data_IF_308575439511
#
_entry.id   IF_308575439511
#
_cell.length_a   1.000
_cell.length_b   1.000
_cell.length_c   1.000
_cell.angle_alpha   90.00
_cell.angle_beta   90.00
_cell.angle_gamma   90.00
#
_symmetry.space_group_name_H-M   'P 1'
#
loop_
_entity.id
_entity.type
_entity.pdbx_description
1 polymer ?
#
# COMPACT_ATOMS: atom_id res chain seq x y z
N UNK A 1 70.81 -40.87 34.42
CA UNK A 1 69.77 -42.01 35.36
C UNK A 1 68.74 -42.13 35.64
N UNK A 2 68.09 -42.63 34.94
CA UNK A 2 66.63 -43.03 35.43
C UNK A 2 65.64 -42.05 35.31
N UNK A 3 64.69 -41.70 34.15
CA UNK A 3 63.68 -41.51 33.39
C UNK A 3 62.41 -42.32 35.01
N UNK A 4 61.65 -41.25 35.36
CA UNK A 4 60.17 -41.45 35.63
C UNK A 4 59.31 -41.04 35.51
N UNK A 5 58.14 -41.31 35.00
CA UNK A 5 56.89 -40.61 34.31
C UNK A 5 56.01 -40.57 35.52
N UNK A 6 55.79 -39.81 36.23
CA UNK A 6 54.37 -39.24 36.65
C UNK A 6 53.10 -39.35 35.97
N UNK A 7 52.39 -40.92 35.90
CA UNK A 7 51.23 -40.68 35.62
C UNK A 7 49.86 -39.82 36.38
N UNK A 8 49.88 -38.50 36.22
CA UNK A 8 48.63 -37.95 36.65
C UNK A 8 47.28 -38.67 36.12
N UNK A 9 46.13 -38.92 37.09
CA UNK A 9 45.19 -39.52 36.66
C UNK A 9 44.17 -38.42 36.53
N UNK A 10 43.81 -38.06 35.32
CA UNK A 10 42.47 -37.04 34.53
C UNK A 10 41.34 -37.64 35.29
N UNK A 11 40.93 -37.22 36.43
CA UNK A 11 39.40 -37.36 36.90
C UNK A 11 38.61 -36.90 35.55
N UNK A 12 37.65 -37.42 34.73
CA UNK A 12 36.85 -36.94 34.49
C UNK A 12 34.99 -36.51 34.92
N UNK A 13 35.33 -35.75 35.88
CA UNK A 13 33.84 -34.84 35.89
C UNK A 13 33.11 -34.92 34.29
N UNK A 14 31.78 -35.85 34.80
CA UNK A 14 30.96 -35.25 33.66
C UNK A 14 30.04 -33.94 34.06
N UNK A 15 29.67 -33.03 33.12
CA UNK A 15 29.21 -32.32 33.65
C UNK A 15 27.89 -32.40 33.10
N UNK A 16 26.77 -32.32 34.47
CA UNK A 16 25.35 -32.78 33.95
C UNK A 16 25.16 -31.26 33.47
N UNK A 17 24.50 -31.53 32.24
CA UNK A 17 23.58 -31.02 31.57
C UNK A 17 22.44 -30.54 32.32
N UNK A 18 22.52 -29.24 32.77
CA UNK A 18 21.01 -28.68 32.64
C UNK A 18 20.34 -28.34 31.86
N UNK A 19 19.45 -29.09 31.86
CA UNK A 19 18.58 -28.91 30.45
C UNK A 19 17.74 -27.66 30.87
N UNK A 20 17.82 -26.17 30.67
CA UNK A 20 17.01 -25.12 31.00
C UNK A 20 16.07 -25.52 30.17
N UNK A 21 15.23 -25.76 31.06
CA UNK A 21 13.33 -25.73 30.38
C UNK A 21 13.20 -24.04 29.85
N UNK A 22 13.36 -23.90 28.27
CA UNK A 22 12.83 -23.05 28.23
C UNK A 22 11.54 -23.04 28.31
N UNK A 23 11.25 -22.05 28.84
CA UNK A 23 9.60 -21.39 29.36
C UNK A 23 9.48 -20.69 28.17
N UNK A 24 8.72 -21.70 27.49
CA UNK A 24 7.82 -21.39 26.09
C UNK A 24 6.56 -20.11 26.60
N UNK A 25 7.15 -19.34 26.86
CA UNK A 25 6.41 -17.82 27.01
C UNK A 25 6.51 -17.53 25.86
N UNK A 26 5.11 -17.12 25.46
CA UNK A 26 4.42 -17.28 24.21
C UNK A 26 4.27 -15.61 24.15
N UNK A 27 5.27 -14.66 22.80
CA UNK A 27 5.72 -13.15 23.31
C UNK A 27 4.53 -12.83 23.42
N UNK A 28 4.05 -11.19 24.06
CA UNK A 28 2.95 -11.05 24.08
C UNK A 28 2.48 -10.24 23.30
N UNK A 29 1.44 -10.08 22.76
CA UNK A 29 0.58 -9.23 21.16
C UNK A 29 1.07 -8.16 20.86
N UNK A 30 1.61 -8.04 19.73
CA UNK A 30 1.88 -6.85 19.25
C UNK A 30 0.89 -5.52 19.87
N UNK A 31 1.77 -4.41 20.48
CA UNK A 31 0.61 -3.47 20.79
C UNK A 31 -0.04 -2.80 19.81
N UNK A 32 0.42 -2.49 18.08
CA UNK A 32 -0.84 -1.96 17.33
C UNK A 32 -2.14 -3.24 17.37
N UNK A 33 -1.84 -4.37 17.42
CA UNK A 33 -2.74 -5.26 17.50
C UNK A 33 -3.55 -5.60 18.47
N UNK A 34 -3.19 -5.58 19.77
CA UNK A 34 -3.97 -4.94 21.45
C UNK A 34 -4.91 -3.65 21.31
N UNK A 35 -4.41 -2.60 20.53
CA UNK A 35 -4.87 -1.63 20.54
C UNK A 35 -6.39 -1.41 19.15
N UNK A 36 -6.00 -2.07 18.32
CA UNK A 36 -6.77 -2.09 17.34
C UNK A 36 -8.03 -3.29 17.77
N UNK A 37 -7.35 -4.12 18.64
CA UNK A 37 -8.65 -5.23 19.26
C UNK A 37 -9.78 -4.11 20.39
N UNK A 38 -9.30 -3.29 21.07
CA UNK A 38 -9.76 -2.46 21.91
C UNK A 38 -10.72 -1.38 21.07
N UNK A 39 -9.83 -1.21 20.13
CA UNK A 39 -10.57 0.51 19.46
C UNK A 39 -11.82 -0.53 19.03
N UNK A 40 -11.74 -1.32 18.00
CA UNK A 40 -13.26 -1.86 17.42
C UNK A 40 -13.97 -2.80 18.30
N UNK A 41 -13.46 -3.73 19.46
CA UNK A 41 -14.32 -3.70 20.33
C UNK A 41 -15.35 -2.79 21.37
N UNK A 42 -14.33 -1.63 21.60
CA UNK A 42 -15.23 -0.43 21.97
C UNK A 42 -16.02 0.03 21.29
N UNK A 43 -15.56 0.33 19.78
CA UNK A 43 -16.87 1.23 18.94
C UNK A 43 -17.31 0.26 17.86
N UNK A 44 -18.40 -0.67 18.44
CA UNK A 44 -18.11 -1.44 17.21
C UNK A 44 -19.65 -0.96 16.58
N UNK A 45 -19.91 0.34 17.32
CA UNK A 45 -20.91 0.56 15.95
C UNK A 45 -20.68 1.51 15.17
N UNK A 46 -19.52 2.16 14.60
CA UNK A 46 -19.10 2.49 13.30
C UNK A 46 -19.69 1.89 12.61
N UNK A 47 -20.60 2.41 11.67
CA UNK A 47 -21.56 2.44 9.96
C UNK A 47 -20.52 2.79 9.16
N UNK A 48 -19.82 3.51 9.14
CA UNK A 48 -19.16 3.81 8.00
C UNK A 48 -18.06 3.56 7.94
N UNK A 49 -17.55 1.97 7.27
CA UNK A 49 -16.61 0.69 7.44
C UNK A 49 -16.48 0.12 5.83
N UNK A 50 -15.52 -0.32 5.44
CA UNK A 50 -15.65 -1.25 4.31
C UNK A 50 -16.07 -2.44 4.85
N UNK A 51 -16.79 -3.23 4.14
CA UNK A 51 -17.36 -4.70 4.05
C UNK A 51 -16.27 -5.67 4.56
N UNK A 52 -16.73 -6.98 5.33
CA UNK A 52 -16.17 -7.71 5.32
C UNK A 52 -15.28 -8.55 4.64
N UNK A 53 -16.13 -8.45 3.43
CA UNK A 53 -15.78 -9.38 2.25
C UNK A 53 -14.80 -8.10 1.48
N UNK A 54 -14.90 -7.10 1.46
CA UNK A 54 -13.19 -6.61 1.04
C UNK A 54 -12.66 -5.86 2.10
N UNK A 55 -12.40 -5.90 3.20
CA UNK A 55 -11.16 -6.39 3.98
C UNK A 55 -10.45 -7.53 4.07
N UNK A 56 -11.31 -8.43 4.03
CA UNK A 56 -10.89 -9.97 3.90
C UNK A 56 -9.94 -10.32 2.68
N UNK A 57 -10.33 -9.11 1.39
CA UNK A 57 -9.35 -9.76 0.19
C UNK A 57 -7.90 -8.62 0.60
N UNK A 58 -8.61 -7.68 1.07
CA UNK A 58 -6.82 -6.63 1.55
C UNK A 58 -5.75 -7.46 2.46
N UNK A 59 -6.54 -8.20 3.65
CA UNK A 59 -5.79 -8.89 4.84
C UNK A 59 -5.23 -10.23 3.95
N UNK A 60 -6.06 -10.79 2.63
CA UNK A 60 -5.52 -11.80 1.90
C UNK A 60 -4.25 -11.50 1.62
N UNK A 61 -3.94 -10.03 0.72
CA UNK A 61 -2.64 -9.98 0.13
C UNK A 61 -1.68 -9.60 1.07
N UNK A 62 -2.06 -8.76 2.53
CA UNK A 62 -1.18 -8.54 3.38
C UNK A 62 -0.39 -10.07 4.01
N UNK A 63 -1.53 -11.10 4.03
CA UNK A 63 -0.66 -12.27 4.78
C UNK A 63 0.34 -13.31 3.59
N UNK A 64 -0.08 -12.38 2.33
CA UNK A 64 0.68 -14.20 1.33
C UNK A 64 2.22 -12.67 1.16
N UNK A 65 1.60 -11.46 1.66
CA UNK A 65 2.75 -10.24 1.28
C UNK A 65 4.40 -11.16 1.87
N UNK A 66 5.53 -10.95 1.35
CA UNK A 66 6.83 -11.24 1.73
C UNK A 66 6.84 -10.26 3.07
N UNK A 67 7.80 -10.30 4.16
CA UNK A 67 8.33 -9.61 5.30
C UNK A 67 9.52 -8.87 4.92
N UNK A 68 9.57 -7.45 5.21
CA UNK A 68 8.78 -6.65 5.51
C UNK A 68 8.00 -6.17 4.28
N UNK A 69 6.77 -6.50 4.38
CA UNK A 69 5.81 -5.77 3.39
C UNK A 69 5.83 -4.44 3.38
N UNK A 70 5.79 -3.70 2.04
CA UNK A 70 5.53 -2.04 2.36
C UNK A 70 4.09 -1.79 1.64
N UNK A 71 3.45 -1.49 2.76
CA UNK A 71 1.88 -0.85 2.70
C UNK A 71 1.82 0.80 2.11
N UNK A 72 1.21 1.00 1.46
CA UNK A 72 0.93 2.75 1.38
C UNK A 72 -0.55 2.70 1.15
N UNK A 73 -1.08 3.80 1.96
CA UNK A 73 -2.59 3.25 1.83
C UNK A 73 -3.38 5.15 1.55
N UNK A 74 -3.84 5.52 0.54
CA UNK A 74 -4.02 6.38 0.54
C UNK A 74 -5.67 6.61 1.28
N UNK A 75 -5.95 7.79 2.27
CA UNK A 75 -7.05 8.09 2.77
C UNK A 75 -6.97 7.14 4.47
N UNK A 76 -7.42 8.09 5.94
CA UNK A 76 -7.46 7.79 6.63
C UNK A 76 -8.75 7.23 6.60
N UNK A 77 -9.35 6.19 7.15
CA UNK A 77 -10.78 4.94 7.52
C UNK A 77 -10.81 4.80 8.79
N UNK A 78 -12.03 4.27 8.93
CA UNK A 78 -12.02 3.48 10.33
C UNK A 78 -11.18 2.50 10.01
N UNK A 79 -10.76 1.73 9.39
CA UNK A 79 -9.96 0.53 9.32
C UNK A 79 -7.96 1.00 9.50
N UNK A 80 -8.23 1.99 10.08
CA UNK A 80 -6.62 2.87 9.78
C UNK A 80 -5.72 2.18 11.30
N UNK A 81 -6.26 1.20 12.13
CA UNK A 81 -5.63 0.59 12.94
C UNK A 81 -5.64 -1.20 13.02
N UNK A 82 -6.75 -1.40 12.08
CA UNK A 82 -6.73 -2.58 11.45
C UNK A 82 -5.22 -3.05 10.48
N UNK A 83 -5.40 -1.82 9.60
CA UNK A 83 -4.34 -1.66 8.62
C UNK A 83 -2.60 -1.99 9.37
N UNK A 84 -2.46 -1.09 9.93
CA UNK A 84 -1.46 -1.02 11.12
C UNK A 84 -0.83 -2.42 11.61
N UNK A 85 -2.33 -3.13 12.01
CA UNK A 85 -2.30 -4.10 12.82
C UNK A 85 -2.07 -5.45 12.26
N UNK A 86 -2.46 -5.49 10.48
CA UNK A 86 -2.43 -6.52 10.04
C UNK A 86 -1.23 -6.84 8.88
N UNK A 87 -0.28 -5.55 8.89
CA UNK A 87 1.05 -5.48 8.43
C UNK A 87 1.97 -5.96 9.16
N UNK A 88 1.63 -6.69 10.20
CA UNK A 88 2.65 -6.76 11.52
C UNK A 88 4.36 -7.34 11.20
N UNK A 89 5.40 -6.56 11.57
CA UNK A 89 6.52 -6.23 11.18
C UNK A 89 6.62 -5.95 9.48
N UNK A 90 5.75 -5.01 8.78
CA UNK A 90 5.82 -4.99 7.96
C UNK A 90 6.13 -3.02 7.57
N UNK A 91 5.93 -2.33 6.97
CA UNK A 91 6.03 -0.78 6.52
C UNK A 91 4.41 -0.32 6.25
N UNK A 92 3.67 0.33 7.29
CA UNK A 92 2.07 0.99 6.70
C UNK A 92 2.29 2.47 6.56
N UNK A 93 2.45 2.92 5.25
CA UNK A 93 2.37 4.48 5.40
C UNK A 93 0.80 4.71 4.81
N UNK A 94 0.20 6.03 5.48
CA UNK A 94 -1.38 6.57 4.95
C UNK A 94 -0.48 8.03 4.82
N UNK A 95 -1.54 8.46 3.33
CA UNK A 95 -1.29 9.89 2.58
C UNK A 95 -2.85 10.32 2.93
N UNK A 96 -3.08 11.17 3.95
CA UNK A 96 -4.41 11.74 3.89
C UNK A 96 -4.56 13.45 3.68
N UNK A 97 -6.05 13.53 3.02
CA UNK A 97 -6.03 15.28 2.57
C UNK A 97 -6.09 16.00 3.63
N UNK A 98 -6.73 15.76 4.91
CA UNK A 98 -7.05 16.53 6.08
C UNK A 98 -6.24 16.62 7.01
N UNK A 99 -4.83 17.80 7.55
CA UNK A 99 -3.32 17.88 7.67
C UNK A 99 -4.18 17.82 9.32
N UNK A 100 -5.10 18.32 9.86
CA UNK A 100 -5.71 18.30 11.26
C UNK A 100 -6.17 16.86 11.54
N UNK A 101 -6.65 16.37 11.01
CA UNK A 101 -7.16 14.92 11.06
C UNK A 101 -5.47 13.84 10.93
N UNK A 102 -4.74 14.09 9.92
CA UNK A 102 -3.43 13.57 9.85
C UNK A 102 -2.80 13.54 11.20
N UNK A 103 -2.64 14.81 11.87
CA UNK A 103 -2.08 15.48 12.85
C UNK A 103 -3.00 14.91 14.28
N UNK A 104 -4.06 14.83 14.71
CA UNK A 104 -4.55 14.24 15.42
C UNK A 104 -4.33 12.74 15.55
N UNK A 105 -4.38 11.87 14.68
CA UNK A 105 -4.07 10.47 14.49
C UNK A 105 -2.91 9.88 14.99
N UNK A 106 -1.86 11.43 14.61
CA UNK A 106 -0.30 10.61 15.01
C UNK A 106 -0.17 11.53 16.31
N UNK A 107 -1.11 11.90 17.03
CA UNK A 107 -0.51 12.51 18.04
C UNK A 107 -1.47 11.36 19.30
N UNK A 108 -2.43 10.77 18.87
CA UNK A 108 -2.94 9.63 19.44
C UNK A 108 -2.86 8.34 19.02
N UNK A 109 -1.83 8.03 17.70
CA UNK A 109 -1.69 7.20 17.55
C UNK A 109 0.22 6.95 17.37
N UNK A 110 1.09 7.32 18.04
CA UNK A 110 2.76 7.39 17.42
C UNK A 110 3.12 6.43 16.82
N UNK A 111 2.44 5.15 16.43
CA UNK A 111 2.81 4.50 15.59
C UNK A 111 2.67 4.12 14.36
N UNK A 112 1.74 5.03 14.02
CA UNK A 112 1.07 5.83 12.95
C UNK A 112 2.07 5.99 12.28
N UNK A 113 2.60 5.56 10.76
CA UNK A 113 3.19 6.36 9.69
C UNK A 113 2.46 7.27 8.94
N UNK A 114 1.53 8.76 9.08
CA UNK A 114 0.98 9.19 8.31
C UNK A 114 1.37 10.98 7.89
N UNK A 115 1.12 10.81 6.55
CA UNK A 115 1.65 12.08 6.15
C UNK A 115 0.45 12.77 5.09
N UNK A 116 0.43 14.52 5.44
CA UNK A 116 -0.71 14.89 4.78
C UNK A 116 -0.44 15.36 3.46
N UNK A 117 -1.48 15.49 1.97
CA UNK A 117 -0.97 15.90 1.19
C UNK A 117 -2.11 17.00 0.73
N UNK A 118 -2.09 17.30 -0.60
CA UNK A 118 -2.67 18.50 -1.11
C UNK A 118 -2.97 17.88 -2.43
N UNK A 119 -4.21 17.69 -2.56
CA UNK A 119 -5.16 17.23 -3.78
C UNK A 119 -5.60 18.28 -4.56
N UNK A 120 -4.87 18.75 -5.62
CA UNK A 120 -5.29 19.76 -6.30
C UNK A 120 -6.20 19.63 -7.58
N UNK A 121 -6.64 17.94 -8.01
CA UNK A 121 -7.79 17.91 -8.76
C UNK A 121 -9.09 17.61 -8.21
N UNK A 122 -10.14 17.76 -8.95
CA UNK A 122 -11.56 17.74 -8.88
C UNK A 122 -12.00 16.60 -9.48
N UNK A 123 -13.51 16.10 -8.37
CA UNK A 123 -14.30 15.06 -9.35
C UNK A 123 -14.71 15.48 -10.96
N UNK A 124 -15.35 16.71 -10.76
CA UNK A 124 -15.92 17.14 -11.95
C UNK A 124 -14.56 17.34 -12.99
N UNK A 125 -13.86 17.96 -12.87
CA UNK A 125 -12.41 17.56 -14.07
C UNK A 125 -12.17 15.92 -14.31
N UNK A 126 -12.92 15.26 -14.65
CA UNK A 126 -12.32 13.56 -14.56
C UNK A 126 -12.09 13.36 -16.11
N UNK A 127 -13.01 13.92 -16.74
CA UNK A 127 -12.70 14.08 -17.97
C UNK A 127 -11.90 15.03 -19.12
N UNK A 128 -11.83 15.68 -18.55
CA UNK A 128 -10.86 16.95 -18.93
C UNK A 128 -9.33 16.36 -18.51
N UNK A 129 -8.61 15.89 -17.65
CA UNK A 129 -7.73 15.31 -16.66
C UNK A 129 -7.51 13.85 -17.45
N UNK A 130 -7.94 13.02 -17.87
CA UNK A 130 -8.15 11.84 -18.65
C UNK A 130 -7.45 12.34 -20.17
N UNK A 131 -8.45 12.81 -20.77
CA UNK A 131 -7.99 13.88 -22.10
C UNK A 131 -6.47 14.01 -21.96
N UNK A 132 -6.47 15.28 -20.74
CA UNK A 132 -5.12 15.44 -20.73
C UNK A 132 -3.86 14.98 -20.63
N UNK A 133 -3.83 14.03 -19.88
CA UNK A 133 -2.61 12.81 -19.54
C UNK A 133 -2.78 11.87 -21.02
N UNK A 134 -3.79 11.66 -21.29
CA UNK A 134 -3.76 11.09 -22.49
C UNK A 134 -2.71 11.47 -23.56
N UNK A 135 -2.83 12.83 -23.74
CA UNK A 135 -2.30 13.93 -24.59
C UNK A 135 -0.66 13.57 -24.14
N UNK A 136 -0.80 13.48 -22.87
CA UNK A 136 1.01 13.95 -22.10
C UNK A 136 1.40 12.61 -21.84
N UNK A 137 1.44 11.46 -22.75
CA UNK A 137 1.48 10.23 -22.24
C UNK A 137 2.94 9.91 -22.41
N UNK A 138 3.26 10.70 -23.21
CA UNK A 138 4.45 10.17 -24.40
C UNK A 138 5.57 11.28 -23.87
N UNK A 139 5.13 12.22 -22.95
CA UNK A 139 6.28 13.29 -22.00
C UNK A 139 5.98 13.41 -20.45
N UNK A 140 4.93 14.31 -20.26
CA UNK A 140 4.92 14.57 -18.92
C UNK A 140 4.19 13.35 -18.07
N UNK A 141 2.93 12.77 -18.27
CA UNK A 141 1.91 11.62 -17.79
C UNK A 141 2.90 10.08 -18.66
N UNK A 142 3.30 10.33 -18.13
CA UNK A 142 4.41 8.89 -18.13
C UNK A 142 3.73 7.54 -17.36
N UNK A 143 4.00 6.09 -17.85
CA UNK A 143 3.71 5.30 -16.71
C UNK A 143 4.95 5.06 -15.70
N UNK A 144 6.02 5.39 -16.87
CA UNK A 144 7.14 5.28 -15.77
C UNK A 144 7.94 6.70 -15.38
N UNK A 145 7.82 6.80 -14.43
CA UNK A 145 8.44 8.58 -14.51
C UNK A 145 8.77 9.08 -13.17
N UNK A 146 9.43 10.21 -12.54
CA UNK A 146 9.97 10.39 -11.37
C UNK A 146 8.80 11.71 -10.99
N UNK A 147 7.93 11.17 -10.07
CA UNK A 147 6.48 11.58 -9.57
C UNK A 147 7.25 13.09 -8.68
N UNK A 148 8.73 13.30 -8.03
CA UNK A 148 8.59 14.11 -7.42
C UNK A 148 9.21 15.44 -8.42
N UNK A 149 9.43 15.40 -9.72
CA UNK A 149 9.74 15.89 -10.55
C UNK A 149 8.50 15.82 -11.90
N UNK A 150 7.42 15.84 -11.35
CA UNK A 150 6.22 15.56 -12.58
C UNK A 150 5.76 16.89 -12.62
N UNK A 151 5.02 17.02 -14.28
CA UNK A 151 4.85 18.11 -14.08
C UNK A 151 2.94 17.61 -15.09
N UNK A 152 2.86 16.05 -14.73
CA UNK A 152 1.46 15.88 -15.11
C UNK A 152 0.31 16.12 -13.83
N UNK A 153 -0.69 16.98 -14.10
CA UNK A 153 -1.61 17.15 -12.57
C UNK A 153 -2.13 16.36 -12.37
N UNK A 154 -1.89 15.03 -12.63
CA UNK A 154 -2.37 13.50 -11.99
C UNK A 154 -1.49 13.07 -11.30
N UNK A 155 -0.10 13.67 -11.27
CA UNK A 155 1.02 12.98 -10.32
C UNK A 155 0.96 13.62 -8.88
N UNK A 156 0.61 13.10 -7.97
CA UNK A 156 1.32 13.57 -6.35
C UNK A 156 2.82 13.96 -6.25
N UNK A 157 2.89 15.26 -6.19
CA UNK A 157 4.90 15.48 -6.21
C UNK A 157 5.14 16.12 -5.04
N UNK A 158 4.37 16.28 -4.23
CA UNK A 158 4.00 16.88 -2.62
C UNK A 158 4.39 15.99 -1.42
N UNK A 159 4.52 14.36 -1.97
CA UNK A 159 5.33 13.12 -0.55
C UNK A 159 6.06 13.58 -0.46
N UNK A 160 6.66 12.94 1.09
CA UNK A 160 8.16 13.09 1.28
C UNK A 160 8.78 12.29 0.30
N UNK A 161 10.26 12.49 -0.10
CA UNK A 161 10.72 11.94 -1.02
C UNK A 161 11.30 10.92 -0.76
N UNK A 162 11.31 10.47 -0.12
CA UNK A 162 11.47 9.13 0.48
C UNK A 162 10.42 7.70 0.22
N UNK A 163 9.52 8.08 -0.20
CA UNK A 163 8.40 7.69 -0.31
C UNK A 163 8.07 6.97 -1.90
N UNK A 164 8.94 8.12 -2.78
CA UNK A 164 8.63 7.64 -4.15
C UNK A 164 9.78 6.70 -4.05
N UNK A 165 10.90 6.36 -3.35
CA UNK A 165 11.75 5.35 -3.33
C UNK A 165 11.54 3.89 -3.15
N UNK A 166 10.36 3.60 -2.47
CA UNK A 166 9.66 2.89 -1.64
C UNK A 166 9.42 1.62 -2.77
N UNK A 167 9.98 0.85 -2.59
CA UNK A 167 9.31 -0.68 -3.67
C UNK A 167 8.03 -1.12 -2.69
N UNK A 168 6.97 -0.29 -2.94
CA UNK A 168 5.79 -0.78 -2.62
C UNK A 168 4.93 -2.51 -2.97
N UNK A 169 4.53 -3.18 -2.07
CA UNK A 169 4.16 -4.17 -2.26
C UNK A 169 2.92 -4.33 -2.30
N UNK A 170 2.32 -4.00 -1.70
CA UNK A 170 0.75 -3.85 -1.63
C UNK A 170 0.15 -2.10 -1.60
N UNK A 171 -0.96 -1.44 -2.41
CA UNK A 171 -0.90 -0.47 -2.13
C UNK A 171 -2.69 -0.38 -2.04
N UNK A 172 -3.59 0.27 -0.83
CA UNK A 172 -4.97 0.47 -0.53
C UNK A 172 -5.43 2.18 -1.40
N UNK A 173 -5.94 2.25 -1.91
CA UNK A 173 -6.51 3.51 -2.57
C UNK A 173 -8.39 3.82 -2.07
N UNK A 174 -8.40 4.48 -1.10
CA UNK A 174 -9.55 4.74 -0.17
C UNK A 174 -10.04 6.34 0.78
N UNK A 175 -8.71 6.66 -0.06
CA UNK A 175 -8.76 8.17 0.05
C UNK A 175 -8.21 9.16 -1.41
N UNK A 176 -9.31 10.39 -1.54
CA UNK A 176 -9.34 11.27 -1.22
C UNK A 176 -11.46 10.72 -0.88
N UNK A 177 -11.87 11.81 0.27
CA UNK A 177 -13.48 11.59 0.37
C UNK A 177 -14.20 11.24 -0.96
N UNK A 178 -13.83 12.71 -2.04
CA UNK A 178 -14.77 12.47 -2.86
C UNK A 178 -15.51 12.47 -3.17
N UNK A 179 -16.51 13.16 -1.82
CA UNK A 179 -18.45 13.32 -1.69
C UNK A 179 -19.01 14.48 -2.56
N UNK A 180 -18.30 15.24 -3.57
CA UNK A 180 -18.67 16.44 -3.97
C UNK A 180 -18.18 16.65 -5.27
N UNK A 181 -18.63 17.03 -5.94
CA UNK A 181 -17.81 17.38 -7.37
C UNK A 181 -16.21 18.63 -7.23
N UNK A 182 -16.50 19.60 -6.91
CA UNK A 182 -15.63 20.65 -6.33
C UNK A 182 -14.79 19.82 -5.71
N UNK A 183 -14.59 18.91 -4.78
CA UNK A 183 -13.85 18.01 -4.14
C UNK A 183 -12.74 17.10 -4.76
N UNK A 184 -11.91 16.92 -4.14
CA UNK A 184 -10.50 15.93 -4.48
C UNK A 184 -11.58 14.19 -4.68
N UNK A 185 -11.04 14.04 -5.95
CA UNK A 185 -11.15 12.31 -5.90
C UNK A 185 -10.04 11.51 -6.80
N UNK A 186 -10.52 10.15 -6.53
CA UNK A 186 -9.27 9.33 -6.26
C UNK A 186 -8.31 9.07 -7.64
N UNK A 187 -8.53 9.71 -8.77
CA UNK A 187 -7.90 10.01 -10.40
C UNK A 187 -5.87 10.14 -9.30
N UNK A 188 -5.73 11.37 -9.29
CA UNK A 188 -4.63 11.10 -8.61
C UNK A 188 -3.51 10.29 -7.79
N UNK A 189 -4.88 9.71 -6.83
CA UNK A 189 -3.71 8.74 -5.93
C UNK A 189 -3.89 7.15 -6.81
N UNK A 190 -4.94 6.82 -7.83
CA UNK A 190 -4.44 6.02 -8.69
C UNK A 190 -3.56 6.03 -9.57
N UNK A 191 -3.62 7.27 -10.48
CA UNK A 191 -2.78 7.32 -11.29
C UNK A 191 -1.24 7.26 -10.56
N UNK A 192 -0.98 7.91 -8.94
CA UNK A 192 0.29 7.70 -8.21
C UNK A 192 0.35 6.64 -8.11
N UNK A 193 -0.04 5.75 -7.86
CA UNK A 193 0.22 4.03 -7.36
C UNK A 193 0.20 3.48 -8.46
N UNK A 194 -0.31 3.96 -9.71
CA UNK A 194 -0.36 3.61 -10.82
C UNK A 194 1.40 3.31 -11.28
N UNK A 195 2.14 4.39 -11.00
CA UNK A 195 3.43 4.86 -11.46
C UNK A 195 4.51 4.50 -10.75
N UNK A 196 3.74 4.65 -9.56
CA UNK A 196 5.01 4.01 -8.14
C UNK A 196 5.10 2.58 -8.53
N UNK A 197 3.77 1.66 -8.34
CA UNK A 197 4.01 0.38 -9.00
C UNK A 197 4.95 -0.21 -10.23
N UNK A 198 4.76 1.05 -10.85
CA UNK A 198 5.90 0.33 -12.68
C UNK A 198 7.20 0.67 -12.44
N UNK A 199 7.34 2.27 -11.66
CA UNK A 199 8.57 2.74 -11.77
C UNK A 199 9.38 1.92 -10.68
N UNK A 200 9.11 0.73 -10.00
CA UNK A 200 9.88 0.25 -8.68
C UNK A 200 11.08 -0.40 -9.43
N UNK A 201 12.27 -0.22 -8.54
CA UNK A 201 13.74 -0.17 -8.86
C UNK A 201 14.21 -2.21 -8.35
N UNK A 202 13.41 -2.33 -7.31
CA UNK A 202 13.56 -3.92 -6.51
C UNK A 202 12.53 -4.69 -6.31
N UNK A 203 12.75 -5.17 -5.20
CA UNK A 203 11.55 -6.37 -5.42
C UNK A 203 10.57 -7.42 -5.75
N UNK A 204 9.57 -7.78 -5.12
CA UNK A 204 8.60 -8.53 -6.22
C UNK A 204 8.51 -7.18 -7.00
N UNK A 205 8.64 -7.98 -8.23
CA UNK A 205 7.95 -6.81 -9.56
C UNK A 205 6.25 -6.63 -9.77
N UNK A 206 5.72 -7.16 -9.15
CA UNK A 206 4.20 -6.98 -8.80
C UNK A 206 3.93 -5.94 -7.39
N UNK A 207 2.86 -5.42 -8.08
CA UNK A 207 2.29 -4.75 -6.50
C UNK A 207 1.05 -5.28 -6.43
N UNK A 208 0.14 -5.26 -5.51
CA UNK A 208 -1.18 -5.29 -5.36
C UNK A 208 -1.85 -3.95 -5.15
N UNK A 209 -2.80 -3.69 -6.28
CA UNK A 209 -3.38 -1.98 -5.83
C UNK A 209 -5.18 -2.50 -6.04
N UNK A 210 -5.52 -1.89 -4.70
CA UNK A 210 -7.11 -2.18 -4.14
C UNK A 210 -7.51 -0.67 -4.34
N UNK A 211 -8.36 -0.56 -4.99
CA UNK A 211 -9.24 0.77 -5.32
C UNK A 211 -10.32 0.53 -4.30
N UNK A 212 -10.86 1.30 -3.72
CA UNK A 212 -12.16 1.03 -3.16
C UNK A 212 -12.97 1.95 -3.62
N UNK A 213 -14.17 1.74 -3.42
CA UNK A 213 -16.12 2.77 -4.34
C UNK A 213 -15.51 2.49 -5.76
N UNK A 214 -14.88 1.34 -6.18
CA UNK A 214 -14.64 0.65 -7.60
C UNK A 214 -15.89 1.02 -8.79
N UNK A 215 -17.07 1.05 -7.97
CA UNK A 215 -18.41 0.77 -8.68
C UNK A 215 -18.51 2.80 -9.27
N UNK A 216 -17.98 3.38 -8.73
CA UNK A 216 -17.88 4.83 -8.61
C UNK A 216 -17.39 5.24 -10.31
N UNK A 217 -17.82 6.41 -11.04
CA UNK A 217 -17.53 6.20 -12.29
C UNK A 217 -15.90 7.10 -12.54
N UNK A 218 -15.38 7.97 -11.12
CA UNK A 218 -14.01 8.35 -11.13
C UNK A 218 -13.36 7.21 -11.14
N UNK A 219 -13.14 6.24 -9.65
CA UNK A 219 -12.31 5.30 -9.88
C UNK A 219 -12.13 4.36 -11.03
N UNK A 220 -13.61 3.85 -11.28
CA UNK A 220 -13.54 2.70 -12.32
C UNK A 220 -12.77 3.53 -14.30
N UNK A 221 -13.04 4.77 -14.38
CA UNK A 221 -12.56 5.29 -15.34
C UNK A 221 -10.91 5.00 -14.72
N UNK A 222 -10.37 6.04 -14.01
CA UNK A 222 -8.81 6.33 -13.47
C UNK A 222 -8.61 5.14 -13.40
N UNK A 223 -8.76 3.83 -13.16
CA UNK A 223 -8.33 2.30 -13.09
C UNK A 223 -7.95 1.91 -14.26
N UNK A 224 -9.06 1.76 -14.99
CA UNK A 224 -9.24 1.54 -16.38
C UNK A 224 -8.08 1.97 -17.52
N UNK A 225 -8.03 2.95 -17.17
CA UNK A 225 -6.42 4.04 -17.66
C UNK A 225 -5.55 4.03 -17.21
N UNK A 226 -5.30 4.09 -15.81
CA UNK A 226 -3.88 4.14 -15.48
C UNK A 226 -3.41 2.83 -14.77
N UNK A 227 -4.32 2.02 -14.51
CA UNK A 227 -3.67 0.74 -13.77
C UNK A 227 -4.29 -0.83 -14.92
N UNK A 228 -4.89 -0.04 -16.08
CA UNK A 228 -5.39 -0.87 -17.20
C UNK A 228 -6.26 -2.44 -16.50
N UNK A 229 -7.43 -2.93 -17.18
CA UNK A 229 -8.20 -3.57 -17.15
C UNK A 229 -7.67 -5.18 -17.38
N UNK A 230 -6.82 -5.22 -18.14
CA UNK A 230 -6.04 -6.04 -18.28
C UNK A 230 -5.01 -6.72 -16.95
N UNK A 231 -4.75 -5.20 -16.19
CA UNK A 231 -4.32 -6.09 -14.82
C UNK A 231 -5.49 -5.99 -13.43
N UNK A 232 -6.89 -6.01 -14.05
CA UNK A 232 -7.94 -6.47 -12.88
C UNK A 232 -7.87 -7.75 -12.52
N UNK A 233 -7.49 -8.14 -11.26
CA UNK A 233 -7.72 -9.59 -10.59
C UNK A 233 -9.30 -9.76 -10.47
N UNK A 234 -9.70 -8.88 -9.66
CA UNK A 234 -11.54 -9.20 -9.11
C UNK A 234 -11.76 -7.89 -9.32
N UNK A 235 -13.30 -7.63 -8.78
CA UNK A 235 -13.97 -6.55 -8.86
C UNK A 235 -14.91 -7.53 -8.05
N UNK A 236 -15.23 -7.20 -6.28
CA UNK A 236 -16.07 -7.52 -5.86
C UNK A 236 -16.75 -6.90 -4.75
N UNK A 237 -18.05 -6.52 -4.71
CA UNK A 237 -18.44 -5.49 -3.53
C UNK A 237 -17.80 -4.18 -3.80
N UNK A 238 -17.17 -3.22 -3.42
CA UNK A 238 -16.81 -2.07 -3.92
C UNK A 238 -15.31 -1.92 -4.15
N UNK A 239 -14.50 -2.96 -3.74
CA UNK A 239 -13.41 -3.14 -4.19
C UNK A 239 -13.14 -3.93 -5.66
N UNK A 240 -11.91 -2.66 -6.32
CA UNK A 240 -11.13 -2.92 -7.33
C UNK A 240 -9.83 -4.08 -6.59
N UNK A 241 -9.52 -4.78 -7.81
CA UNK A 241 -8.20 -5.75 -7.35
C UNK A 241 -7.04 -5.70 -8.63
N UNK A 242 -6.44 -5.11 -7.99
CA UNK A 242 -5.64 -5.08 -9.94
C UNK A 242 -3.81 -5.46 -9.28
N UNK A 243 -3.43 -6.21 -10.07
CA UNK A 243 -2.12 -6.56 -9.70
C UNK A 243 -1.09 -5.87 -11.01
N UNK A 244 0.10 -5.07 -10.55
CA UNK A 244 0.24 -4.10 -11.92
C UNK A 244 1.47 -4.65 -11.69
N UNK A 245 2.66 -5.02 -12.85
CA UNK A 245 3.48 -5.52 -13.15
C UNK A 245 4.64 -4.07 -13.14
N UNK A 246 6.07 -4.05 -12.69
CA UNK A 246 7.02 -3.42 -13.03
C UNK A 246 6.96 -3.05 -14.80
N UNK A 247 7.77 -2.36 -14.61
CA UNK A 247 7.68 -1.70 -16.76
C UNK A 247 8.82 -0.90 -16.86
N UNK A 248 9.80 -1.25 -18.64
CA UNK A 248 10.98 -0.64 -18.53
C UNK A 248 10.40 1.03 -18.61
N UNK A 249 11.96 1.76 -18.30
CA UNK A 249 12.14 2.98 -18.08
C UNK A 249 11.53 3.86 -19.26
N UNK A 250 11.91 2.77 -20.47
CA UNK A 250 11.40 3.82 -21.90
C UNK A 250 9.66 3.37 -22.19
N UNK A 251 9.05 3.18 -21.46
CA UNK A 251 7.67 2.57 -21.09
C UNK A 251 6.91 3.93 -21.70
N UNK A 252 6.22 3.93 -22.88
CA UNK A 252 5.21 5.23 -23.26
C UNK A 252 3.75 5.08 -23.17
N UNK A 253 3.05 4.04 -22.52
CA UNK A 253 1.82 3.61 -22.74
C UNK A 253 1.68 2.86 -21.06
N UNK A 254 0.72 2.87 -20.68
CA UNK A 254 0.14 1.95 -19.27
C UNK A 254 -0.04 0.93 -19.67
N UNK A 255 -1.55 0.82 -20.76
CA UNK A 255 -2.18 -0.17 -20.98
C UNK A 255 -1.66 -0.82 -22.54
N UNK A 256 -1.76 -1.83 -22.76
CA UNK A 256 -1.07 -2.78 -23.85
C UNK A 256 -1.96 -2.49 -25.18
N UNK A 257 -3.60 -2.39 -24.81
CA UNK A 257 -4.24 -2.92 -26.16
C UNK A 257 -5.68 -1.94 -25.63
N UNK A 258 -5.47 -0.26 -26.51
CA UNK A 258 -5.82 0.40 -26.75
C UNK A 258 -6.91 0.52 -28.05
N UNK A 259 -6.03 -0.06 -28.72
CA UNK A 259 -7.04 -0.21 -30.37
C UNK A 259 -7.39 -0.61 -30.51
N UNK A 260 -8.43 -1.72 -29.69
CA UNK A 260 -9.36 -2.72 -30.12
C UNK A 260 -11.01 -2.19 -29.98
N UNK A 261 -10.67 -0.97 -28.85
CA UNK A 261 -12.09 -0.89 -28.41
C UNK A 261 -12.63 0.34 -29.11
N UNK A 262 -12.38 1.01 -30.22
CA UNK A 262 -12.57 1.85 -31.67
C UNK A 262 -13.17 1.67 -32.69
N UNK A 263 -12.61 0.35 -32.62
CA UNK A 263 -13.27 -0.49 -34.24
C UNK A 263 -14.40 -1.40 -34.07
N UNK A 264 -15.03 -1.65 -33.05
CA UNK A 264 -16.62 -1.94 -33.12
C UNK A 264 -18.06 -1.54 -32.81
N UNK A 265 -17.69 0.01 -33.41
CA UNK A 265 -19.11 0.56 -33.93
C UNK A 265 -19.56 1.25 -35.00
N UNK A 266 -19.30 0.48 -36.04
CA UNK A 266 -20.24 0.61 -37.27
C UNK A 266 -20.98 -0.31 -37.56
#
# INVERSE_FOLDING_TARGET
MIYTRESIATTVTAVAATGAAKTTSSPPLPKSVVKALLHYAANSNITDKMSYADTKLISDALRHCSAPCNFLVFGLTAETLLWKSLNHNGRTVIIEENRYFAAYMEETNPEIEIYDVQYATKISQLNELITAAREKMKNECRPVQNLLFSDCKLGLNDLPNQLYEVDWDVVLIDGPRGYWPDGPGRMAAIFTAGVLARSKKGGNGKTHIFVHDFSREVERVSSEEFLCKENLVKAKGMLGHFVVEKMEENSVQFCRNRTSSTSSSS
#
